data_IF_210390148999
#
_entry.id   IF_210390148999
#
_cell.length_a   1.000
_cell.length_b   1.000
_cell.length_c   1.000
_cell.angle_alpha   90.00
_cell.angle_beta   90.00
_cell.angle_gamma   90.00
#
_symmetry.space_group_name_H-M   'P 1'
#
loop_
_entity.id
_entity.type
_entity.pdbx_description
1 polymer ?
#
# COMPACT_ATOMS: atom_id res chain seq x y z
N UNK A 1 -8.24 38.99 -26.03
CA UNK A 1 -9.51 38.29 -25.34
C UNK A 1 -10.23 36.93 -25.77
N UNK A 2 -9.32 35.97 -25.42
CA UNK A 2 -9.90 34.88 -25.34
C UNK A 2 -10.71 34.12 -24.28
N UNK A 3 -12.06 33.92 -24.66
CA UNK A 3 -13.14 33.53 -23.74
C UNK A 3 -13.30 32.61 -22.64
N UNK A 4 -13.42 31.94 -21.63
CA UNK A 4 -13.10 31.02 -20.46
C UNK A 4 -14.14 30.65 -20.65
N UNK A 5 -14.83 29.92 -21.42
CA UNK A 5 -15.93 28.93 -21.41
C UNK A 5 -15.43 27.19 -21.89
N UNK A 6 -15.40 26.73 -20.74
CA UNK A 6 -15.41 24.69 -20.80
C UNK A 6 -14.94 24.50 -19.52
N UNK A 7 -15.20 25.12 -18.78
CA UNK A 7 -14.68 23.73 -17.18
C UNK A 7 -16.12 23.54 -16.39
N UNK A 8 -16.92 23.14 -16.84
CA UNK A 8 -18.09 23.05 -16.62
C UNK A 8 -18.90 20.98 -16.07
N UNK A 9 -18.21 20.07 -16.82
CA UNK A 9 -18.03 18.70 -17.21
C UNK A 9 -17.13 18.19 -15.51
N UNK A 10 -16.32 18.49 -15.44
CA UNK A 10 -15.52 18.14 -14.30
C UNK A 10 -16.16 18.03 -12.84
N UNK A 11 -16.57 18.91 -12.46
CA UNK A 11 -17.27 19.21 -11.27
C UNK A 11 -18.15 18.41 -11.11
N UNK A 12 -19.15 17.54 -12.13
CA UNK A 12 -20.20 17.10 -12.29
C UNK A 12 -19.76 15.64 -11.92
N UNK A 13 -18.71 14.85 -12.84
CA UNK A 13 -18.15 13.59 -12.21
C UNK A 13 -17.57 13.72 -11.30
N UNK A 14 -17.26 14.92 -10.56
CA UNK A 14 -15.98 14.74 -8.84
C UNK A 14 -17.61 14.51 -8.28
N UNK A 15 -18.38 15.30 -8.58
CA UNK A 15 -19.51 14.83 -7.10
C UNK A 15 -20.14 14.16 -7.34
N UNK A 16 -20.81 13.42 -8.24
CA UNK A 16 -21.21 11.76 -8.75
C UNK A 16 -20.56 10.62 -8.23
N UNK A 17 -18.98 11.08 -8.43
CA UNK A 17 -17.70 9.72 -7.23
C UNK A 17 -17.63 10.04 -5.86
N UNK A 18 -18.42 10.86 -5.40
CA UNK A 18 -18.58 11.23 -3.98
C UNK A 18 -20.02 10.47 -3.38
N UNK A 19 -21.30 10.80 -4.52
CA UNK A 19 -22.48 9.75 -4.18
C UNK A 19 -22.14 8.36 -4.42
N UNK A 20 -21.14 7.86 -5.24
CA UNK A 20 -21.11 6.26 -5.81
C UNK A 20 -19.75 5.15 -4.55
N UNK A 21 -19.76 5.87 -3.62
CA UNK A 21 -19.16 4.79 -2.62
C UNK A 21 -17.53 5.25 -2.82
N UNK A 22 -17.04 5.85 -3.31
CA UNK A 22 -15.53 5.61 -3.92
C UNK A 22 -15.33 6.53 -3.00
N UNK A 23 -14.37 5.76 -2.16
CA UNK A 23 -13.37 6.02 -0.75
C UNK A 23 -12.17 7.08 -1.64
N UNK A 24 -12.37 8.36 -1.62
CA UNK A 24 -10.61 9.14 -2.16
C UNK A 24 -9.90 8.68 -1.20
N UNK A 25 -8.64 8.95 -2.19
CA UNK A 25 -7.27 8.18 -1.81
C UNK A 25 -6.36 8.50 -0.06
N UNK A 26 -7.34 9.99 0.38
CA UNK A 26 -6.92 10.59 1.34
C UNK A 26 -7.57 9.69 2.23
N UNK A 27 -8.66 9.34 2.26
CA UNK A 27 -9.81 8.33 3.34
C UNK A 27 -9.11 7.08 3.20
N UNK A 28 -8.83 6.36 1.94
CA UNK A 28 -7.87 5.10 2.02
C UNK A 28 -6.45 4.86 2.96
N UNK A 29 -5.88 6.21 2.77
CA UNK A 29 -4.83 6.25 3.46
C UNK A 29 -4.88 6.15 4.67
N UNK A 30 -5.75 7.00 5.20
CA UNK A 30 -6.36 7.14 6.52
C UNK A 30 -7.14 6.19 7.35
N UNK A 31 -7.75 5.09 6.42
CA UNK A 31 -8.13 3.83 6.63
C UNK A 31 -7.03 2.98 7.13
N UNK A 32 -6.12 2.98 6.11
CA UNK A 32 -5.02 1.94 6.30
C UNK A 32 -4.11 2.29 7.53
N UNK A 33 -4.05 3.34 7.47
CA UNK A 33 -3.28 3.89 8.94
C UNK A 33 -4.13 3.47 10.15
N UNK A 34 -5.22 3.80 10.03
CA UNK A 34 -6.33 3.55 11.34
C UNK A 34 -5.93 1.99 11.27
N UNK A 35 -6.25 1.54 10.56
CA UNK A 35 -6.32 -0.51 10.61
C UNK A 35 -4.62 -0.93 10.91
N UNK A 36 -3.57 -0.49 10.14
CA UNK A 36 -2.57 -0.79 10.73
C UNK A 36 -1.61 -0.45 12.24
N UNK A 37 -2.11 0.56 12.13
CA UNK A 37 -2.25 0.87 14.34
C UNK A 37 -2.99 -0.27 15.04
N UNK A 38 -4.42 -0.31 14.59
CA UNK A 38 -5.24 -1.21 15.47
C UNK A 38 -4.26 -2.61 15.20
N UNK A 39 -4.26 -3.32 14.23
CA UNK A 39 -3.64 -4.44 14.29
C UNK A 39 -2.03 -4.16 15.13
N UNK A 40 -1.09 -3.80 14.78
CA UNK A 40 -0.03 -3.29 16.32
C UNK A 40 -0.21 -3.86 17.45
N UNK A 41 -1.15 -3.79 17.62
CA UNK A 41 -1.80 -4.25 19.27
C UNK A 41 -1.52 -5.61 19.53
N UNK A 42 -1.27 -6.29 18.58
CA UNK A 42 -1.08 -7.74 18.35
C UNK A 42 0.15 -8.26 18.28
N UNK A 43 1.02 -7.28 18.00
CA UNK A 43 2.48 -7.38 17.66
C UNK A 43 2.16 -7.40 16.15
N UNK A 44 3.46 -7.69 15.27
CA UNK A 44 3.43 -8.10 14.48
C UNK A 44 3.61 -7.38 13.50
N UNK A 45 3.78 -6.16 13.01
CA UNK A 45 3.96 -4.89 12.63
C UNK A 45 4.07 -5.09 10.90
N UNK A 46 4.83 -6.20 10.38
CA UNK A 46 4.93 -6.47 8.94
C UNK A 46 3.44 -6.96 8.59
N UNK A 47 3.12 -7.81 9.81
CA UNK A 47 1.55 -8.19 9.31
C UNK A 47 0.83 -7.13 9.50
N UNK A 48 0.57 -6.91 10.28
CA UNK A 48 -0.41 -5.20 10.37
C UNK A 48 -0.45 -4.65 9.77
N UNK A 49 0.45 -4.27 8.44
CA UNK A 49 0.53 -2.71 7.70
C UNK A 49 0.09 -4.08 6.26
N UNK A 50 0.53 -5.08 6.44
CA UNK A 50 0.16 -6.20 4.98
C UNK A 50 -0.93 -6.20 4.99
N UNK A 51 -1.43 -6.90 5.91
CA UNK A 51 -3.17 -7.13 5.90
C UNK A 51 -3.69 -6.09 6.17
N UNK A 52 -3.89 -4.49 6.64
CA UNK A 52 -4.29 -3.23 6.05
C UNK A 52 -4.72 -3.02 4.96
N UNK A 53 -2.96 -2.80 4.08
CA UNK A 53 -3.13 -2.65 3.06
C UNK A 53 -4.03 -3.80 2.20
N UNK A 54 -3.95 -4.88 2.68
CA UNK A 54 -4.82 -5.98 1.47
C UNK A 54 -6.43 -5.87 1.55
N UNK A 55 -6.63 -5.63 3.05
CA UNK A 55 -8.18 -5.26 3.07
C UNK A 55 -8.30 -3.41 2.46
N UNK A 56 -7.92 -2.94 2.47
CA UNK A 56 -8.10 -1.91 1.61
C UNK A 56 -8.29 -1.75 0.35
N UNK A 57 -6.95 -2.48 -0.61
CA UNK A 57 -7.35 -3.07 -1.80
C UNK A 57 -7.93 -4.07 -2.12
N UNK A 58 -9.15 -4.64 -0.87
CA UNK A 58 -9.67 -5.71 -1.76
C UNK A 58 -9.19 -7.30 -2.28
N UNK A 59 -8.14 -7.47 -1.73
CA UNK A 59 -6.89 -8.62 -2.08
C UNK A 59 -6.16 -9.22 -0.82
N UNK A 60 -7.12 -9.76 -0.34
CA UNK A 60 -6.29 -10.77 0.72
C UNK A 60 -5.74 -12.14 0.50
N UNK A 61 -4.53 -12.20 0.97
CA UNK A 61 -3.47 -13.28 0.34
C UNK A 61 -3.11 -13.92 1.90
N UNK A 62 -3.51 -14.67 1.91
CA UNK A 62 -3.39 -15.27 3.35
C UNK A 62 -2.23 -16.21 3.67
N UNK A 63 -1.64 -16.81 2.62
CA UNK A 63 -0.72 -17.16 2.57
C UNK A 63 0.53 -16.28 2.79
N UNK A 64 0.79 -15.11 1.85
CA UNK A 64 1.46 -13.81 2.11
C UNK A 64 1.28 -13.35 3.68
N UNK A 65 0.03 -13.15 4.21
CA UNK A 65 -0.17 -12.66 5.41
C UNK A 65 0.69 -13.99 6.47
N UNK A 66 0.47 -14.75 6.53
CA UNK A 66 1.26 -15.74 7.21
C UNK A 66 2.96 -15.73 7.12
N UNK A 67 3.62 -15.63 5.91
CA UNK A 67 4.57 -15.84 5.29
C UNK A 67 5.49 -14.34 6.17
N UNK A 68 4.37 -12.95 6.06
CA UNK A 68 5.17 -12.27 7.16
C UNK A 68 4.97 -11.84 8.32
N UNK A 69 4.86 -12.91 8.78
CA UNK A 69 4.96 -13.22 10.37
C UNK A 69 6.83 -12.64 11.08
N UNK A 70 7.31 -13.51 10.50
CA UNK A 70 8.54 -13.42 11.39
C UNK A 70 9.33 -12.76 10.18
N UNK A 71 9.07 -11.75 9.81
CA UNK A 71 9.74 -10.19 9.47
C UNK A 71 9.16 -9.32 10.28
N UNK A 72 8.66 -9.91 11.63
CA UNK A 72 8.55 -8.71 12.52
C UNK A 72 9.44 -8.23 13.52
N UNK A 73 9.49 -6.96 14.08
CA UNK A 73 10.78 -6.58 15.24
C UNK A 73 11.98 -6.27 14.43
N UNK A 74 12.08 -6.04 13.44
CA UNK A 74 13.19 -6.78 12.94
C UNK A 74 13.95 -7.52 12.25
N UNK A 75 12.95 -8.28 11.72
CA UNK A 75 13.29 -10.21 10.93
C UNK A 75 13.65 -10.86 12.12
N UNK A 76 12.56 -11.57 13.01
CA UNK A 76 12.27 -12.58 13.99
C UNK A 76 13.06 -11.59 15.14
N UNK A 77 12.14 -10.33 15.62
CA UNK A 77 12.94 -9.80 16.61
C UNK A 77 14.27 -9.57 16.72
N UNK A 78 15.14 -9.32 15.34
CA UNK A 78 16.52 -9.02 15.84
C UNK A 78 16.68 -7.53 15.40
N UNK A 79 15.73 -6.42 15.46
CA UNK A 79 16.39 -5.28 15.10
C UNK A 79 16.74 -5.22 13.77
N UNK A 80 16.45 -5.99 12.82
CA UNK A 80 16.95 -5.73 11.57
C UNK A 80 16.33 -4.39 10.42
N UNK A 81 15.75 -4.93 9.28
CA UNK A 81 15.18 -4.01 8.45
C UNK A 81 13.35 -4.28 8.93
N UNK A 82 12.96 -2.94 9.44
CA UNK A 82 11.74 -2.36 9.92
C UNK A 82 10.78 -3.57 9.30
N UNK A 83 9.62 -4.24 10.51
CA UNK A 83 9.11 -5.23 9.63
C UNK A 83 8.06 -4.99 8.86
N UNK A 84 6.98 -3.71 9.39
CA UNK A 84 6.10 -2.44 8.85
C UNK A 84 6.62 -1.81 7.39
N UNK A 85 7.76 -1.68 7.53
CA UNK A 85 8.41 -1.36 5.82
C UNK A 85 8.30 -2.23 4.93
N UNK A 86 8.73 -3.78 4.98
CA UNK A 86 8.66 -5.01 4.50
C UNK A 86 7.11 -5.10 4.13
N UNK A 87 6.34 -4.84 5.75
CA UNK A 87 4.76 -5.21 4.83
C UNK A 87 4.46 -4.26 4.13
N UNK A 88 4.63 -3.30 3.96
CA UNK A 88 4.29 -2.01 2.74
C UNK A 88 4.72 -2.56 1.39
N UNK A 89 6.32 -2.88 1.35
CA UNK A 89 6.45 -3.30 0.23
C UNK A 89 5.95 -4.74 -0.43
N UNK A 90 5.62 -5.57 0.09
CA UNK A 90 4.92 -7.29 0.27
C UNK A 90 3.47 -6.40 -0.82
N UNK A 91 2.87 -5.74 -0.29
CA UNK A 91 1.74 -5.42 -0.78
C UNK A 91 1.29 -4.86 -1.94
N UNK A 92 2.32 -3.42 -2.51
CA UNK A 92 2.59 -3.68 -4.17
C UNK A 92 2.94 -4.76 -4.62
N UNK A 93 4.03 -5.38 -4.47
CA UNK A 93 5.17 -6.69 -4.99
C UNK A 93 3.97 -7.66 -5.20
N UNK A 94 2.77 -7.87 -4.40
CA UNK A 94 1.61 -9.28 -4.93
C UNK A 94 1.23 -8.36 -6.42
N UNK A 95 1.10 -7.27 -6.97
CA UNK A 95 0.75 -6.58 -7.72
C UNK A 95 1.60 -6.36 -9.14
N UNK A 96 2.80 -5.75 -8.51
CA UNK A 96 3.80 -5.66 -9.48
C UNK A 96 5.25 -6.34 -9.68
N UNK A 97 5.39 -7.53 -9.00
CA UNK A 97 6.42 -8.56 -9.00
C UNK A 97 6.33 -9.34 -9.54
N UNK A 98 7.32 -9.98 -10.06
CA UNK A 98 7.77 -11.24 -11.02
C UNK A 98 6.98 -12.36 -10.46
N UNK A 99 6.29 -13.13 -11.69
CA UNK A 99 6.04 -14.17 -11.13
C UNK A 99 6.84 -15.88 -11.39
N UNK A 100 7.85 -15.10 -12.62
CA UNK A 100 9.47 -16.37 -12.85
C UNK A 100 10.52 -15.33 -12.83
N UNK A 101 11.35 -16.10 -12.02
CA UNK A 101 13.00 -15.58 -11.79
C UNK A 101 13.78 -15.22 -13.06
N UNK A 102 13.32 -15.55 -14.18
CA UNK A 102 13.90 -15.30 -15.40
C UNK A 102 13.28 -13.94 -15.92
N UNK A 103 12.56 -13.76 -15.25
CA UNK A 103 11.58 -12.44 -15.73
C UNK A 103 12.51 -11.10 -15.05
N UNK A 104 13.58 -10.57 -15.54
CA UNK A 104 14.26 -9.07 -15.40
C UNK A 104 14.24 -8.42 -15.73
N UNK A 105 13.14 -8.14 -16.25
CA UNK A 105 12.04 -7.00 -16.35
C UNK A 105 11.01 -6.46 -16.04
N UNK A 106 10.24 -7.15 -15.46
CA UNK A 106 9.15 -6.81 -14.26
C UNK A 106 9.96 -6.83 -12.89
N UNK A 107 11.29 -7.34 -12.70
CA UNK A 107 11.72 -7.03 -11.35
C UNK A 107 12.20 -5.71 -11.03
N UNK A 108 13.11 -5.35 -12.52
CA UNK A 108 13.61 -4.30 -12.63
C UNK A 108 12.16 -2.90 -12.36
N UNK A 109 11.23 -3.10 -13.20
CA UNK A 109 10.31 -2.37 -13.28
C UNK A 109 9.83 -1.98 -11.63
N UNK A 110 9.41 -3.17 -10.87
CA UNK A 110 9.17 -3.10 -9.50
C UNK A 110 9.99 -2.37 -8.72
N UNK A 111 11.10 -2.14 -8.98
CA UNK A 111 12.05 -1.38 -7.66
C UNK A 111 11.85 0.19 -8.12
N UNK A 112 11.29 0.61 -9.01
CA UNK A 112 11.44 2.36 -8.90
C UNK A 112 10.26 2.79 -8.04
N UNK A 113 8.68 1.98 -8.11
CA UNK A 113 8.35 2.45 -7.31
C UNK A 113 7.70 1.74 -5.93
N UNK A 114 9.09 0.67 -5.76
CA UNK A 114 9.05 0.33 -4.32
C UNK A 114 10.38 1.30 -3.63
N UNK A 115 11.01 1.79 -4.74
CA UNK A 115 11.91 2.81 -3.84
C UNK A 115 11.43 4.04 -2.93
N UNK A 116 10.27 4.41 -4.17
CA UNK A 116 9.30 5.84 -3.47
C UNK A 116 8.74 5.95 -2.22
N UNK A 117 8.36 4.22 -2.10
CA UNK A 117 7.43 4.12 -1.03
C UNK A 117 8.36 3.83 0.28
N UNK A 118 9.48 3.70 -0.08
CA UNK A 118 10.87 3.76 1.09
C UNK A 118 11.26 4.67 1.12
N UNK A 119 11.44 5.88 -0.12
CA UNK A 119 11.76 7.31 0.36
C UNK A 119 10.47 7.89 1.03
N UNK A 120 9.04 7.48 0.89
CA UNK A 120 8.33 8.35 1.60
C UNK A 120 8.54 7.78 3.09
N UNK A 121 8.34 6.57 3.69
CA UNK A 121 8.34 6.22 4.61
C UNK A 121 8.87 6.56 5.80
N UNK A 122 10.67 7.43 5.15
CA UNK A 122 11.91 6.99 6.18
C UNK A 122 11.92 8.88 6.41
N UNK A 123 10.36 9.56 5.81
CA UNK A 123 10.31 10.95 5.76
C UNK A 123 8.65 10.95 6.59
N UNK A 124 8.15 10.43 7.03
CA UNK A 124 6.89 10.07 7.89
C UNK A 124 7.12 10.13 9.05
#
# INVERSE_FOLDING_TARGET
>A
MCDTRHNHIGSSLYSRAREAGISTAAQRIQRVKKNAHENDRHSGCSQGVLLALQDDFGHRHPEVFKAATVLSGGVARHGETCGALLGSLMAPGLVVGREKMEDTQTYRDSMGPSADIIARLRKS
#
